data_IF_361847222778
#
_entry.id   IF_361847222778
#
_cell.length_a   1.000
_cell.length_b   1.000
_cell.length_c   1.000
_cell.angle_alpha   90.00
_cell.angle_beta   90.00
_cell.angle_gamma   90.00
#
_symmetry.space_group_name_H-M   'P 1'
#
loop_
_entity.id
_entity.type
_entity.pdbx_description
1 polymer ?
#
# COMPACT_ATOMS: atom_id res chain seq x y z
N UNK A 1 7.71 14.55 7.59
CA UNK A 1 7.33 13.52 8.61
C UNK A 1 7.04 12.01 9.32
N UNK A 2 7.44 11.48 10.09
CA UNK A 2 7.76 10.09 9.85
C UNK A 2 6.60 8.94 9.65
N UNK A 3 7.49 7.93 8.85
CA UNK A 3 6.53 7.12 8.41
C UNK A 3 5.74 6.23 9.32
N UNK A 4 4.35 5.50 8.92
CA UNK A 4 3.69 5.46 9.88
C UNK A 4 3.62 3.50 9.29
N UNK A 5 3.49 2.50 10.33
CA UNK A 5 4.02 1.41 10.17
C UNK A 5 3.11 0.63 11.01
N UNK A 6 2.33 1.17 11.60
CA UNK A 6 0.65 0.51 11.86
C UNK A 6 -0.17 0.24 10.84
N UNK A 7 -1.23 -0.19 11.10
CA UNK A 7 -2.28 -0.53 10.26
C UNK A 7 -3.20 1.29 10.50
N UNK A 8 -3.57 1.60 8.90
CA UNK A 8 -3.84 3.01 9.44
C UNK A 8 -5.09 3.16 7.87
N UNK A 9 -5.81 2.19 7.87
CA UNK A 9 -6.92 2.34 6.58
C UNK A 9 -7.92 2.94 7.40
N UNK A 10 -8.43 3.85 6.86
CA UNK A 10 -9.78 4.93 7.18
C UNK A 10 -10.64 5.14 5.83
N UNK A 11 -12.05 5.58 5.49
CA UNK A 11 -12.28 6.25 4.20
C UNK A 11 -13.16 7.43 4.83
N UNK A 12 -12.83 8.43 4.24
CA UNK A 12 -13.77 9.84 4.81
C UNK A 12 -15.02 9.64 4.45
N UNK A 13 -15.97 9.83 5.51
CA UNK A 13 -17.81 9.65 5.21
C UNK A 13 -18.05 8.24 5.51
N UNK A 14 -17.23 7.34 5.94
CA UNK A 14 -17.42 6.13 5.73
C UNK A 14 -17.42 5.87 7.04
N UNK A 15 -18.33 5.39 8.12
CA UNK A 15 -18.60 4.49 9.64
C UNK A 15 -18.10 2.93 8.89
N UNK A 16 -16.88 2.84 9.51
CA UNK A 16 -16.84 1.31 9.77
C UNK A 16 -16.98 0.96 11.54
N UNK A 17 -17.60 -0.48 11.30
CA UNK A 17 -18.24 -0.82 12.60
C UNK A 17 -17.70 -1.58 13.31
N UNK A 18 -16.52 -2.35 12.59
CA UNK A 18 -15.33 -3.18 13.15
C UNK A 18 -13.88 -2.59 12.50
N UNK A 19 -13.14 -2.35 13.38
CA UNK A 19 -11.64 -1.85 13.40
C UNK A 19 -10.98 -2.53 12.11
N UNK A 20 -11.19 -3.70 11.91
CA UNK A 20 -10.13 -4.39 11.01
C UNK A 20 -10.89 -4.22 9.18
N UNK A 21 -12.16 -3.48 9.20
CA UNK A 21 -12.89 -3.79 7.91
C UNK A 21 -11.93 -3.42 6.93
N UNK A 22 -12.00 -1.45 7.11
CA UNK A 22 -11.05 -0.80 6.66
C UNK A 22 -10.04 -1.45 5.56
N UNK A 23 -9.25 -2.43 6.31
CA UNK A 23 -8.23 -3.03 5.96
C UNK A 23 -8.45 -4.17 5.35
N UNK A 24 -9.41 -4.93 5.20
CA UNK A 24 -9.97 -6.13 4.77
C UNK A 24 -10.33 -5.52 3.49
N UNK A 25 -11.12 -4.68 3.47
CA UNK A 25 -11.77 -3.62 2.06
C UNK A 25 -10.63 -3.52 1.29
N UNK A 26 -9.51 -2.88 1.83
CA UNK A 26 -8.27 -2.16 1.00
C UNK A 26 -7.32 -4.01 0.33
N UNK A 27 -7.51 -5.22 0.92
CA UNK A 27 -6.60 -6.18 0.82
C UNK A 27 -7.54 -6.52 -0.96
N UNK A 28 -9.27 -6.56 -0.44
CA UNK A 28 -9.97 -6.86 -1.73
C UNK A 28 -9.64 -6.45 -2.86
N UNK A 29 -9.44 -5.07 -2.35
CA UNK A 29 -9.44 -4.13 -4.04
C UNK A 29 -7.88 -4.44 -4.13
N UNK A 30 -6.75 -4.79 -3.48
CA UNK A 30 -5.55 -5.43 -4.22
C UNK A 30 -6.01 -6.71 -4.98
N UNK A 31 -6.59 -7.71 -4.68
CA UNK A 31 -6.55 -8.74 -4.97
C UNK A 31 -7.29 -8.92 -6.08
N UNK A 32 -8.73 -7.66 -6.35
CA UNK A 32 -8.90 -7.70 -7.45
C UNK A 32 -8.07 -6.96 -8.65
N UNK A 33 -7.34 -5.93 -8.16
CA UNK A 33 -6.54 -4.97 -8.95
C UNK A 33 -5.98 -6.08 -10.32
N UNK A 34 -5.19 -7.62 -9.51
CA UNK A 34 -4.19 -8.84 -9.64
C UNK A 34 -5.13 -9.46 -10.15
N UNK A 35 -6.60 -9.41 -10.75
CA UNK A 35 -7.38 -10.75 -11.04
C UNK A 35 -7.26 -10.53 -12.63
N UNK A 36 -7.18 -11.93 -13.70
CA UNK A 36 -6.91 -11.58 -14.71
C UNK A 36 -5.38 -11.52 -15.42
N UNK A 37 -4.23 -10.96 -14.69
CA UNK A 37 -3.12 -10.95 -14.89
C UNK A 37 -1.95 -12.13 -15.07
N UNK A 38 -1.13 -12.19 -16.21
CA UNK A 38 0.13 -12.84 -15.44
C UNK A 38 0.78 -12.37 -14.64
N UNK A 39 1.83 -12.97 -14.01
CA UNK A 39 2.74 -12.77 -12.66
C UNK A 39 3.39 -11.98 -13.29
N UNK A 40 4.31 -11.51 -14.65
CA UNK A 40 4.67 -10.58 -15.20
C UNK A 40 3.84 -8.58 -15.45
N UNK A 41 2.84 -9.00 -15.56
CA UNK A 41 1.83 -8.48 -15.37
C UNK A 41 1.60 -7.63 -14.49
N UNK A 42 1.43 -8.88 -13.35
CA UNK A 42 1.13 -8.43 -11.80
C UNK A 42 2.75 -7.63 -10.97
N UNK A 43 3.38 -8.00 -11.54
CA UNK A 43 4.74 -7.64 -11.33
C UNK A 43 4.94 -5.85 -11.67
N UNK A 44 4.26 -5.54 -12.90
CA UNK A 44 4.13 -4.51 -13.45
C UNK A 44 3.25 -3.15 -12.87
N UNK A 45 2.19 -3.56 -12.45
CA UNK A 45 1.10 -2.97 -11.86
C UNK A 45 1.62 -2.37 -10.55
N UNK A 46 2.63 -3.33 -9.85
CA UNK A 46 3.10 -3.74 -8.35
C UNK A 46 3.67 -2.34 -8.57
N UNK A 47 4.62 -2.15 -9.41
CA UNK A 47 6.04 -1.05 -9.92
C UNK A 47 5.20 0.14 -10.13
N UNK A 48 4.01 0.00 -11.20
CA UNK A 48 3.22 1.80 -11.34
C UNK A 48 2.28 1.78 -9.85
N UNK A 49 1.61 1.33 -9.29
CA UNK A 49 0.98 1.06 -8.06
C UNK A 49 2.28 2.00 -6.73
N UNK A 50 3.74 1.52 -6.67
CA UNK A 50 4.28 1.86 -5.48
C UNK A 50 4.62 3.25 -6.38
N UNK A 51 5.02 3.68 -7.57
CA UNK A 51 4.97 5.21 -8.05
C UNK A 51 4.15 6.14 -7.75
N UNK A 52 2.97 5.77 -7.85
CA UNK A 52 1.73 6.53 -7.71
C UNK A 52 1.82 6.99 -6.25
N UNK A 53 1.82 5.88 -5.45
CA UNK A 53 1.91 6.29 -3.79
C UNK A 53 3.23 7.11 -3.56
N UNK A 54 4.11 6.96 -4.34
CA UNK A 54 5.64 7.44 -3.73
C UNK A 54 5.16 9.01 -4.28
N UNK A 55 4.72 9.29 -5.23
CA UNK A 55 4.03 10.71 -6.12
C UNK A 55 3.14 11.55 -4.98
N UNK A 56 2.04 10.74 -4.41
CA UNK A 56 1.16 11.36 -3.40
C UNK A 56 1.60 11.26 -2.29
N UNK A 57 2.48 10.16 -1.63
CA UNK A 57 3.16 10.83 -0.33
C UNK A 57 4.42 11.78 -0.55
N UNK A 58 4.99 12.03 -1.80
CA UNK A 58 6.06 12.91 -2.03
C UNK A 58 7.40 13.79 -0.56
N UNK A 59 6.59 13.30 0.30
CA UNK A 59 8.04 13.22 1.34
C UNK A 59 9.29 12.45 1.14
N UNK A 60 10.14 12.50 0.73
CA UNK A 60 11.38 12.12 -0.08
C UNK A 60 11.81 11.46 1.63
N UNK A 61 11.93 12.05 3.33
CA UNK A 61 12.13 11.13 3.86
C UNK A 61 11.29 10.31 4.35
N UNK A 62 9.94 10.31 3.94
CA UNK A 62 9.26 9.22 4.01
C UNK A 62 9.54 8.43 3.64
N UNK A 63 10.07 7.92 2.34
CA UNK A 63 10.05 7.30 1.21
C UNK A 63 11.33 6.60 1.80
N UNK A 64 12.86 6.60 1.70
CA UNK A 64 13.72 6.67 2.41
C UNK A 64 13.63 6.02 3.46
N UNK A 65 13.04 6.06 4.43
CA UNK A 65 13.10 5.18 5.34
C UNK A 65 11.89 3.90 5.10
N UNK A 66 10.54 3.57 4.11
CA UNK A 66 9.86 2.47 3.76
C UNK A 66 11.09 2.09 2.77
N UNK A 67 11.99 2.34 2.64
CA UNK A 67 12.85 1.78 1.55
C UNK A 67 14.08 0.86 2.42
N UNK A 68 13.85 1.43 3.34
CA UNK A 68 15.27 1.05 3.88
C UNK A 68 14.39 -0.19 4.96
N UNK A 69 12.96 -0.07 5.53
CA UNK A 69 12.34 -0.97 6.22
C UNK A 69 12.11 -2.15 5.09
N UNK A 70 11.59 -2.08 3.88
CA UNK A 70 11.16 -3.14 3.00
C UNK A 70 12.62 -3.74 2.65
N UNK A 71 13.98 -3.48 2.42
CA UNK A 71 15.32 -4.12 2.72
C UNK A 71 15.52 -4.76 3.55
N UNK A 72 15.16 -4.64 4.94
CA UNK A 72 15.27 -5.41 5.95
C UNK A 72 14.76 -6.93 5.77
N UNK A 73 13.22 -6.97 5.63
CA UNK A 73 12.58 -8.13 5.10
C UNK A 73 13.29 -9.01 4.10
N UNK A 74 13.79 -8.93 3.42
CA UNK A 74 14.60 -9.54 2.09
C UNK A 74 15.63 -10.03 2.55
N UNK A 75 16.44 -10.95 2.96
CA UNK A 75 17.56 -12.16 3.14
C UNK A 75 17.71 -12.70 1.76
#
# INVERSE_FOLDING_TARGET
MSLITQSNFSEAGKPYFRAFSPGDDFYELLIDMHRDLSDEQSEQVNARLILLLANHIGDIAVLREAMRIAREGVE
#
